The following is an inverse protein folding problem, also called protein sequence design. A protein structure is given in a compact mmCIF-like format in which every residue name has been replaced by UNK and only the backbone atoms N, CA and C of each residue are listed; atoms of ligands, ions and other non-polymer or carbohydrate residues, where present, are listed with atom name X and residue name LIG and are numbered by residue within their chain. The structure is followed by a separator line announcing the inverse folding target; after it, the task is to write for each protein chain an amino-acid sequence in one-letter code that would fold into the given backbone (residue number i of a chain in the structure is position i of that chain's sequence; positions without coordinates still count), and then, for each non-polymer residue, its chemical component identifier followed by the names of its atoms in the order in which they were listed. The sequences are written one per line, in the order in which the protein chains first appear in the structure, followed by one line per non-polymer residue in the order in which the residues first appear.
data_IF_356434083267
#
_entry.id   IF_356434083267
#
_cell.length_a   1.000
_cell.length_b   1.000
_cell.length_c   1.000
_cell.angle_alpha   90.00
_cell.angle_beta   90.00
_cell.angle_gamma   90.00
#
_symmetry.space_group_name_H-M   'P 1'
#
loop_
_entity.id
_entity.type
_entity.pdbx_description
1 polymer ?
#
# COMPACT_ATOMS: atom_id res chain seq x y z
N UNK A 1 5.30 -20.93 14.44
CA UNK A 1 5.91 -19.82 13.31
C UNK A 1 6.60 -18.45 14.20
N UNK A 2 7.44 -18.39 13.18
CA UNK A 2 8.32 -17.39 13.54
C UNK A 2 7.45 -15.76 13.68
N UNK A 3 7.41 -14.80 14.35
CA UNK A 3 6.47 -13.67 14.28
C UNK A 3 7.39 -13.05 13.39
N UNK A 4 6.82 -12.15 12.39
CA UNK A 4 7.31 -11.61 11.51
C UNK A 4 7.25 -9.72 11.66
N UNK A 5 6.23 -9.74 12.30
CA UNK A 5 5.97 -8.03 12.75
C UNK A 5 4.51 -7.92 13.33
N UNK A 6 4.14 -7.14 13.42
CA UNK A 6 2.79 -6.95 14.63
C UNK A 6 1.26 -6.22 13.84
N UNK A 7 0.56 -6.36 13.95
CA UNK A 7 -0.75 -5.86 13.13
C UNK A 7 -1.29 -4.62 14.81
N UNK A 8 -1.24 -3.66 15.15
CA UNK A 8 -1.49 -2.53 16.23
C UNK A 8 -2.76 -1.87 16.31
N UNK A 9 -3.52 -2.07 16.90
CA UNK A 9 -4.78 -1.51 17.36
C UNK A 9 -4.77 0.41 17.32
N UNK A 10 -5.15 0.86 16.84
CA UNK A 10 -5.40 2.39 16.79
C UNK A 10 -4.93 3.00 18.60
N UNK A 11 -5.84 2.38 19.35
CA UNK A 11 -5.18 3.07 21.03
C UNK A 11 -4.05 2.30 21.10
N UNK A 12 -3.00 1.80 20.91
CA UNK A 12 -1.52 1.41 21.08
C UNK A 12 -0.81 1.72 19.77
N UNK A 13 -1.10 2.85 18.83
CA UNK A 13 -0.13 3.18 17.96
C UNK A 13 1.27 3.43 18.77
N UNK A 14 1.54 3.59 19.74
CA UNK A 14 2.49 4.34 20.22
C UNK A 14 3.65 2.99 20.55
N UNK A 15 3.02 1.97 20.52
CA UNK A 15 4.33 0.96 21.06
C UNK A 15 5.09 0.53 19.43
N UNK A 16 4.78 0.71 18.55
CA UNK A 16 5.39 1.23 16.96
C UNK A 16 7.09 1.28 17.47
N UNK A 17 7.14 2.19 18.58
CA UNK A 17 8.65 2.33 18.83
C UNK A 17 9.54 1.68 19.65
N UNK A 18 8.56 0.49 20.48
CA UNK A 18 9.39 -0.34 21.39
C UNK A 18 9.45 -1.29 20.51
N UNK A 19 8.58 -1.42 19.59
CA UNK A 19 8.62 -3.22 18.55
C UNK A 19 9.76 -2.52 17.62
N UNK A 20 9.86 -1.33 17.06
CA UNK A 20 11.16 -0.99 15.98
C UNK A 20 12.58 -1.30 17.00
N UNK A 21 12.35 -1.36 18.29
CA UNK A 21 13.85 -1.18 18.59
C UNK A 21 14.04 -2.49 19.14
N UNK A 22 12.81 -3.61 18.83
CA UNK A 22 13.31 -4.73 19.10
C UNK A 22 13.17 -5.97 17.75
N UNK A 23 13.21 -4.63 16.53
CA UNK A 23 13.53 -5.02 15.13
C UNK A 23 12.34 -5.86 14.46
N UNK A 24 11.28 -5.50 15.18
CA UNK A 24 9.57 -5.68 14.49
C UNK A 24 8.79 -5.13 13.86
N UNK A 25 8.71 -5.11 12.45
CA UNK A 25 7.98 -4.27 11.55
C UNK A 25 6.50 -4.56 12.44
N UNK A 26 6.05 -2.76 12.08
CA UNK A 26 4.22 -2.83 12.63
C UNK A 26 3.55 -2.40 11.60
N UNK A 27 2.48 -2.81 11.27
CA UNK A 27 1.66 -2.20 10.76
C UNK A 27 -0.04 -2.04 11.47
N UNK A 28 -0.46 -0.46 11.14
CA UNK A 28 -2.32 -0.59 11.57
C UNK A 28 -2.79 0.19 10.39
N UNK A 29 -4.26 -0.37 10.88
CA UNK A 29 -5.72 0.18 10.47
C UNK A 29 -6.08 1.27 10.22
N UNK A 30 -6.10 2.21 9.45
CA UNK A 30 -6.29 3.64 9.54
C UNK A 30 -7.21 4.09 8.87
N UNK A 31 -8.63 3.07 8.75
CA UNK A 31 -10.15 3.11 7.73
C UNK A 31 -10.66 4.49 8.04
N UNK A 32 -10.54 4.88 8.88
CA UNK A 32 -12.03 5.34 9.92
C UNK A 32 -11.60 7.11 9.54
N UNK A 33 -10.34 7.28 9.55
CA UNK A 33 -10.58 9.14 9.56
C UNK A 33 -9.09 9.60 9.28
N UNK A 34 -8.85 10.71 8.72
CA UNK A 34 -7.14 11.16 8.67
C UNK A 34 -6.12 11.29 9.82
N UNK A 35 -7.23 11.03 10.80
CA UNK A 35 -6.66 11.78 12.23
C UNK A 35 -5.80 10.52 12.28
N UNK A 36 -6.19 9.33 12.10
CA UNK A 36 -5.72 7.83 12.40
C UNK A 36 -4.12 7.61 11.67
N UNK A 37 -4.76 8.00 10.33
CA UNK A 37 -3.36 8.21 9.36
C UNK A 37 -1.88 9.18 10.20
N UNK A 38 -2.72 10.41 10.73
CA UNK A 38 -1.62 11.04 10.88
C UNK A 38 -0.77 10.38 12.50
N UNK A 39 -1.65 9.95 13.05
CA UNK A 39 -1.14 9.36 14.19
C UNK A 39 -0.54 7.98 14.08
N UNK A 40 -1.11 7.61 13.35
CA UNK A 40 0.56 6.27 12.48
C UNK A 40 1.83 6.63 12.39
N UNK A 41 1.74 7.95 10.98
CA UNK A 41 2.49 8.67 10.75
C UNK A 41 3.51 8.65 11.59
N UNK A 42 3.24 9.81 12.74
CA UNK A 42 4.31 10.39 13.94
C UNK A 42 4.68 8.68 14.93
N UNK A 43 3.63 7.89 14.75
CA UNK A 43 3.84 6.71 15.70
C UNK A 43 5.22 6.17 15.41
N UNK A 44 5.34 5.65 13.77
CA UNK A 44 6.87 5.36 13.06
C UNK A 44 6.37 3.84 12.67
N UNK A 45 4.76 3.41 12.50
CA UNK A 45 4.68 2.17 11.91
C UNK A 45 5.25 2.27 10.47
N UNK A 46 5.29 1.04 9.88
CA UNK A 46 5.67 0.24 8.95
C UNK A 46 4.90 0.49 7.64
N UNK A 47 3.72 0.66 8.20
CA UNK A 47 2.98 -0.18 6.64
C UNK A 47 1.18 0.58 7.30
N UNK A 48 0.64 1.40 6.43
CA UNK A 48 -0.64 1.56 6.44
C UNK A 48 -1.78 0.67 6.16
N UNK A 49 -2.76 0.70 6.65
CA UNK A 49 -3.85 -0.76 6.06
C UNK A 49 -5.30 0.35 5.55
N UNK A 50 -5.74 0.48 4.44
CA UNK A 50 -6.54 0.81 4.40
C UNK A 50 -7.08 2.99 4.43
N UNK A 51 -5.46 2.91 3.93
CA UNK A 51 -5.70 4.56 3.98
C UNK A 51 -6.26 6.07 2.86
N UNK A 52 -7.69 5.08 2.91
CA UNK A 52 -8.35 5.60 1.70
C UNK A 52 -8.32 7.19 2.20
N UNK A 53 -8.34 7.48 3.51
CA UNK A 53 -8.89 9.01 3.85
C UNK A 53 -7.38 9.73 3.61
N UNK A 54 -6.30 9.56 3.42
CA UNK A 54 -5.31 10.35 3.03
C UNK A 54 -5.59 11.29 2.10
N UNK A 55 -6.93 11.00 1.15
CA UNK A 55 -6.93 12.38 0.29
C UNK A 55 -7.78 13.42 0.65
N UNK A 56 -8.33 13.69 1.90
CA UNK A 56 -8.54 14.93 2.72
C UNK A 56 -7.44 15.66 3.23
N UNK A 57 -6.14 14.88 2.82
CA UNK A 57 -5.24 15.87 3.46
C UNK A 57 -4.39 16.37 2.25
N UNK A 58 -4.71 16.40 0.64
CA UNK A 58 -4.71 17.15 -0.19
C UNK A 58 -5.83 18.10 -0.43
N UNK A 59 -4.72 19.34 -1.13
CA UNK A 59 -5.25 20.53 -1.90
C UNK A 59 -5.46 20.38 -3.20
N UNK A 60 -6.46 20.78 -4.03
CA UNK A 60 -6.33 21.50 -5.49
C UNK A 60 -5.63 22.53 -6.02
N UNK A 61 -4.61 22.52 -6.33
CA UNK A 61 -4.87 24.21 -7.24
C UNK A 61 -4.57 24.21 -8.69
N UNK A 62 -4.06 25.56 -9.45
CA UNK A 62 -4.32 25.57 -10.67
C UNK A 62 -2.91 24.66 -11.10
N UNK A 63 -1.84 24.46 -10.16
CA UNK A 63 -0.79 23.70 -10.87
C UNK A 63 -1.19 22.16 -10.76
N UNK A 64 -2.52 21.90 -10.23
CA UNK A 64 -2.56 20.58 -9.90
C UNK A 64 -3.21 19.61 -8.76
N UNK A 65 -3.09 19.11 -8.04
CA UNK A 65 -3.22 18.08 -6.78
C UNK A 65 -2.08 18.16 -5.99
N UNK A 66 -1.59 18.76 -4.59
CA UNK A 66 -0.44 18.65 -3.76
C UNK A 66 -0.78 18.04 -2.20
N UNK A 67 -0.28 16.90 -2.20
CA UNK A 67 0.18 16.48 -0.75
C UNK A 67 0.05 17.54 0.60
N UNK A 68 -0.78 17.29 1.11
CA UNK A 68 -0.19 17.69 3.07
C UNK A 68 0.70 17.81 3.56
N UNK A 69 0.87 18.33 4.54
CA UNK A 69 2.25 17.76 5.39
C UNK A 69 2.48 16.55 5.65
N UNK A 70 1.30 15.99 5.85
CA UNK A 70 1.80 14.50 6.61
C UNK A 70 1.85 13.42 5.33
N UNK A 71 0.94 13.47 4.50
CA UNK A 71 0.83 13.02 3.36
C UNK A 71 2.19 12.91 2.19
N UNK A 72 2.54 14.25 2.40
CA UNK A 72 3.92 14.48 1.64
C UNK A 72 4.98 13.83 2.22
N UNK A 73 5.03 13.89 3.88
CA UNK A 73 6.44 12.96 4.81
C UNK A 73 5.79 11.14 4.44
N UNK A 74 4.76 11.14 4.49
CA UNK A 74 4.77 9.29 3.80
C UNK A 74 4.89 8.81 2.36
N UNK A 75 5.03 9.92 1.63
CA UNK A 75 5.24 9.71 0.36
C UNK A 75 6.91 9.54 0.16
N UNK A 76 7.92 10.75 0.84
CA UNK A 76 8.96 10.57 0.33
C UNK A 76 9.72 9.98 1.24
N UNK A 77 9.39 9.02 2.34
CA UNK A 77 9.90 8.34 3.21
C UNK A 77 9.29 6.38 2.65
N UNK A 78 8.62 6.76 1.53
CA UNK A 78 7.93 5.39 1.01
C UNK A 78 7.35 4.50 2.01
N UNK A 79 6.65 4.70 2.59
CA UNK A 79 5.77 4.09 3.76
C UNK A 79 4.56 3.61 2.68
N UNK A 80 4.60 2.57 3.05
CA UNK A 80 3.61 1.20 2.00
C UNK A 80 2.18 1.74 2.17
N UNK A 81 1.46 1.91 2.03
CA UNK A 81 -0.10 1.74 1.65
C UNK A 81 -0.68 0.76 0.62
N UNK A 82 -1.63 0.14 1.89
CA UNK A 82 -2.12 -1.07 1.48
C UNK A 82 -3.67 -1.48 1.59
N UNK A 83 -4.07 -1.28 -0.09
CA UNK A 83 -5.90 -1.32 -0.08
C UNK A 83 -6.21 -2.85 -0.42
N UNK A 84 -7.35 -2.58 -0.23
CA UNK A 84 -8.43 -3.47 -0.76
C UNK A 84 -9.55 -2.88 -1.23
N UNK A 85 -9.43 -2.38 -2.55
CA UNK A 85 -10.06 -1.18 -3.41
C UNK A 85 -11.54 -1.58 -3.50
N UNK A 86 -12.01 -2.78 -3.64
CA UNK A 86 -13.30 -3.35 -3.56
C UNK A 86 -14.06 -3.37 -2.33
N UNK A 87 -13.31 -3.52 -1.64
CA UNK A 87 -13.69 -3.27 -0.06
C UNK A 87 -13.84 -1.96 0.39
N UNK A 88 -13.38 -1.08 0.13
CA UNK A 88 -12.85 0.19 0.58
C UNK A 88 -13.72 1.59 -0.35
N UNK A 89 -14.61 1.18 -1.09
CA UNK A 89 -15.22 2.28 -2.04
C UNK A 89 -16.42 1.69 -2.13
N UNK A 90 -17.58 2.35 -2.16
CA UNK A 90 -18.77 1.79 -2.84
C UNK A 90 -18.61 1.75 -4.60
N UNK A 91 -18.25 3.23 -4.86
CA UNK A 91 -17.74 3.34 -6.51
C UNK A 91 -15.99 2.83 -6.01
N UNK A 92 -15.81 2.27 -7.28
CA UNK A 92 -14.26 1.95 -7.12
C UNK A 92 -13.75 2.76 -8.26
N UNK A 93 -14.69 3.54 -9.29
CA UNK A 93 -13.87 5.23 -9.50
C UNK A 93 -13.49 5.95 -8.42
N UNK A 94 -14.29 6.07 -7.62
CA UNK A 94 -13.60 6.89 -6.21
C UNK A 94 -12.96 6.69 -5.43
N UNK A 95 -11.96 5.54 -6.02
CA UNK A 95 -11.00 5.16 -5.11
C UNK A 95 -9.90 5.88 -5.62
N UNK A 96 -9.24 5.97 -4.31
CA UNK A 96 -7.80 6.90 -4.43
C UNK A 96 -6.26 6.59 -4.66
N UNK A 97 -6.73 5.40 -5.49
CA UNK A 97 -5.21 4.27 -5.41
C UNK A 97 -4.93 4.94 -7.08
N UNK A 98 -5.09 5.42 -8.15
CA UNK A 98 -5.08 6.04 -9.62
C UNK A 98 -3.83 7.02 -9.16
N UNK A 99 -4.74 8.10 -8.34
CA UNK A 99 -4.25 9.00 -7.91
C UNK A 99 -2.87 9.24 -6.96
N UNK A 100 -2.98 8.28 -6.02
CA UNK A 100 -1.55 8.05 -5.44
C UNK A 100 -0.66 7.56 -5.90
N UNK A 101 -0.66 6.57 -7.00
CA UNK A 101 0.21 6.12 -8.02
C UNK A 101 0.93 7.06 -8.71
N UNK A 102 -0.02 7.90 -9.15
CA UNK A 102 0.31 8.99 -10.11
C UNK A 102 1.18 10.22 -9.48
N UNK A 103 1.12 9.97 -8.04
CA UNK A 103 1.68 11.41 -7.38
C UNK A 103 3.05 10.60 -6.00
N UNK A 104 3.29 9.54 -7.17
CA UNK A 104 4.47 8.53 -6.37
C UNK A 104 4.31 7.85 -4.92
N UNK A 105 3.11 7.75 -4.32
CA UNK A 105 2.91 6.94 -3.16
C UNK A 105 3.38 5.21 -3.48
N UNK A 106 3.46 4.92 -2.35
CA UNK A 106 4.11 3.48 -2.55
C UNK A 106 3.32 2.60 -2.35
N UNK A 107 2.27 2.15 -3.33
CA UNK A 107 0.51 1.42 -2.79
C UNK A 107 1.47 -0.39 -3.50
N UNK A 108 0.44 -1.00 -2.45
CA UNK A 108 0.25 -2.22 -2.71
C UNK A 108 -1.63 -2.57 -2.55
N UNK A 109 -1.79 -3.90 -3.60
CA UNK A 109 -2.71 -4.08 -3.39
C UNK A 109 -2.92 -5.68 -1.97
N UNK A 110 -3.90 -5.45 -1.48
CA UNK A 110 -4.25 -7.27 -0.75
C UNK A 110 -5.78 -7.33 -0.70
N UNK A 111 -5.66 -8.67 -0.79
CA UNK A 111 -6.82 -9.83 -0.89
C UNK A 111 -8.02 -9.64 0.73
N UNK A 112 -8.97 -9.40 0.49
CA UNK A 112 -9.60 -9.28 1.75
C UNK A 112 -10.84 -10.67 1.71
N UNK A 113 -12.01 -10.04 1.69
CA UNK A 113 -13.29 -10.93 1.48
C UNK A 113 -13.06 -11.13 0.15
N UNK A 114 -12.49 -10.11 -0.67
CA UNK A 114 -12.68 -10.60 -2.15
C UNK A 114 -11.34 -10.80 -2.57
N UNK A 115 -11.39 -12.01 -3.60
CA UNK A 115 -10.19 -12.05 -3.71
C UNK A 115 -9.21 -11.49 -4.54
N UNK A 116 -7.63 -11.58 -4.54
CA UNK A 116 -6.52 -10.67 -5.59
C UNK A 116 -7.22 -10.62 -6.92
N UNK A 117 -7.60 -11.81 -7.32
CA UNK A 117 -7.76 -12.01 -8.83
C UNK A 117 -9.44 -10.80 -9.09
N UNK A 118 -9.78 -11.11 -7.97
CA UNK A 118 -11.21 -10.14 -8.28
C UNK A 118 -10.97 -8.60 -8.23
N UNK A 119 -9.84 -7.98 -7.76
CA UNK A 119 -9.56 -7.52 -7.15
C UNK A 119 -8.63 -6.48 -8.32
N UNK A 120 -7.77 -7.15 -8.81
CA UNK A 120 -6.96 -6.87 -10.42
C UNK A 120 -7.77 -6.83 -11.39
N UNK A 121 -9.28 -7.21 -11.62
CA UNK A 121 -9.91 -7.60 -12.82
C UNK A 121 -10.72 -6.12 -12.24
N UNK A 122 -11.10 -6.08 -11.42
CA UNK A 122 -11.99 -4.67 -11.43
C UNK A 122 -10.99 -3.66 -11.94
N UNK A 123 -10.10 -3.37 -11.00
CA UNK A 123 -8.90 -2.65 -11.35
C UNK A 123 -8.56 -2.40 -13.00
N UNK A 124 -8.41 -3.45 -13.62
CA UNK A 124 -8.51 -3.36 -15.26
C UNK A 124 -9.79 -3.04 -15.74
N UNK A 125 -11.18 -3.85 -15.28
CA UNK A 125 -12.35 -3.22 -15.80
C UNK A 125 -12.38 -1.83 -15.87
N UNK A 126 -12.20 -1.32 -14.36
CA UNK A 126 -12.30 0.13 -14.47
C UNK A 126 -12.05 1.59 -14.41
N UNK A 127 -10.26 1.06 -14.39
CA UNK A 127 -9.29 2.03 -14.32
C UNK A 127 -8.48 1.63 -16.20
N UNK A 128 -8.46 1.05 -16.74
CA UNK A 128 -7.79 0.15 -17.61
C UNK A 128 -6.56 -0.29 -16.85
N UNK A 129 -5.93 -0.46 -15.89
CA UNK A 129 -4.49 -1.49 -15.47
C UNK A 129 -4.66 -2.66 -16.19
N UNK A 130 -3.10 -2.29 -16.76
CA UNK A 130 -2.64 -3.92 -17.33
C UNK A 130 -1.41 -4.26 -16.39
N UNK A 131 -0.65 -4.83 -17.68
CA UNK A 131 0.48 -5.77 -16.60
C UNK A 131 1.30 -5.12 -16.56
N UNK A 132 1.85 -3.59 -16.51
CA UNK A 132 2.67 -2.37 -16.11
C UNK A 132 1.89 -2.47 -14.71
N UNK A 133 1.36 -1.88 -14.49
CA UNK A 133 0.44 -1.56 -13.14
C UNK A 133 0.50 -2.01 -12.41
N UNK A 134 0.28 -4.04 -12.52
CA UNK A 134 -0.02 -5.07 -11.75
C UNK A 134 1.31 -5.53 -11.15
N UNK A 135 2.29 -5.23 -12.48
CA UNK A 135 3.53 -5.91 -11.69
C UNK A 135 4.19 -4.77 -11.21
N UNK A 136 3.94 -3.17 -11.11
CA UNK A 136 4.76 -2.19 -10.01
C UNK A 136 3.70 -2.70 -8.64
N UNK A 137 2.57 -2.77 -8.85
CA UNK A 137 1.87 -3.20 -7.22
C UNK A 137 2.40 -4.54 -6.67
N UNK A 138 2.65 -5.52 -7.37
CA UNK A 138 3.11 -6.38 -6.98
C UNK A 138 4.87 -6.49 -6.27
N UNK A 139 5.15 -5.92 -7.21
CA UNK A 139 6.60 -5.62 -6.83
C UNK A 139 6.69 -4.80 -5.34
N UNK A 140 5.74 -3.55 -5.51
CA UNK A 140 5.83 -2.64 -3.94
C UNK A 140 5.60 -3.82 -2.38
N UNK A 141 4.33 -4.70 -3.33
CA UNK A 141 3.91 -5.91 -2.01
C UNK A 141 4.92 -6.51 -1.61
N UNK A 142 5.78 -7.35 -2.53
CA UNK A 142 6.77 -8.12 -2.04
C UNK A 142 7.67 -7.46 -1.09
N UNK A 143 8.83 -6.39 -2.09
CA UNK A 143 9.27 -5.38 -1.81
C UNK A 143 9.36 -4.82 0.06
N UNK A 144 7.46 -4.11 0.62
CA UNK A 144 7.48 -4.00 1.41
C UNK A 144 6.81 -5.21 2.34
N UNK A 145 6.91 -6.23 2.04
CA UNK A 145 6.49 -7.27 2.80
C UNK A 145 7.24 -7.40 4.13
N UNK A 146 6.77 -8.36 5.43
CA UNK A 146 7.68 -8.48 6.69
C UNK A 146 8.63 -9.53 6.48
N UNK A 147 8.53 -10.16 4.73
CA UNK A 147 9.36 -11.21 4.91
C UNK A 147 11.08 -10.72 5.07
N UNK A 148 11.71 -11.92 4.85
CA UNK A 148 13.46 -11.63 5.27
C UNK A 148 13.63 -11.06 3.64
N UNK A 149 14.93 -10.28 3.97
CA UNK A 149 15.42 -9.73 2.48
C UNK A 149 15.72 -10.84 1.27
N UNK A 150 16.45 -12.12 2.36
CA UNK A 150 16.41 -13.32 1.01
C UNK A 150 15.54 -13.87 0.03
N UNK A 151 14.57 -13.85 1.24
CA UNK A 151 12.79 -14.56 0.81
C UNK A 151 11.95 -13.09 0.03
N UNK A 152 12.24 -12.20 -0.07
CA UNK A 152 11.69 -11.11 -0.72
C UNK A 152 12.67 -11.52 -2.68
N UNK A 153 13.87 -11.20 -2.07
CA UNK A 153 14.80 -10.90 -3.27
C UNK A 153 14.47 -12.40 -4.27
N UNK A 154 14.63 -13.44 -3.27
CA UNK A 154 14.15 -14.76 -4.30
C UNK A 154 12.66 -14.55 -4.57
N UNK A 155 11.67 -14.20 -4.05
CA UNK A 155 10.63 -14.29 -4.69
C UNK A 155 10.73 -13.35 -6.54
N UNK A 156 11.47 -12.27 -6.02
CA UNK A 156 10.92 -10.97 -7.21
C UNK A 156 12.00 -11.81 -8.34
N UNK A 157 13.23 -12.64 -7.95
CA UNK A 157 13.70 -12.58 -9.06
C UNK A 157 13.68 -14.11 -10.00
N UNK A 158 13.17 -14.66 -8.76
CA UNK A 158 12.21 -16.35 -9.52
C UNK A 158 11.24 -16.28 -9.67
N UNK A 159 10.19 -15.56 -9.43
CA UNK A 159 8.82 -15.85 -9.30
C UNK A 159 8.36 -15.12 -9.90
N UNK A 160 8.43 -13.83 -9.63
CA UNK A 160 7.49 -12.49 -9.91
C UNK A 160 8.07 -12.08 -11.07
N UNK A 161 9.48 -12.03 -11.17
CA UNK A 161 9.90 -11.17 -12.08
C UNK A 161 10.08 -12.10 -13.94
N UNK A 162 9.80 -13.10 -13.55
CA UNK A 162 10.21 -13.99 -15.07
C UNK A 162 8.75 -14.30 -15.53
N UNK A 163 7.51 -14.38 -14.18
CA UNK A 163 6.31 -14.44 -14.60
C UNK A 163 5.66 -13.23 -15.32
N UNK A 164 6.31 -12.30 -15.34
CA UNK A 164 5.71 -11.13 -15.98
C UNK A 164 6.41 -11.15 -17.14
N UNK A 165 7.57 -11.04 -17.15
CA UNK A 165 7.98 -11.41 -18.34
C UNK A 165 7.27 -12.42 -19.66
N UNK A 166 7.12 -13.40 -18.92
CA UNK A 166 6.33 -14.79 -19.68
C UNK A 166 4.95 -13.66 -20.18
N UNK A 167 4.17 -13.25 -19.48
CA UNK A 167 3.21 -12.55 -19.66
C UNK A 167 3.27 -11.64 -20.79
N UNK A 168 4.37 -10.67 -21.12
CA UNK A 168 4.21 -9.73 -21.56
C UNK A 168 4.71 -10.05 -23.21
N UNK A 169 5.70 -11.09 -23.18
CA UNK A 169 6.12 -11.65 -24.75
C UNK A 169 4.94 -12.12 -25.41
N UNK A 170 4.39 -10.98 -26.24
CA UNK A 170 3.03 -11.49 -27.45
C UNK A 170 4.41 -12.57 -28.17
N UNK A 171 4.03 -13.64 -28.27
CA UNK A 171 4.07 -14.78 -29.21
C UNK A 171 3.71 -14.49 -30.67
#
# INVERSE_FOLDING_TARGET
APVVGYNLPQDQAGAAADLRAAYLPTQIHVGEDFAEVERAAQAGVNRLIHPVNMIDDFTANIEGIVPGKASGYIRDRHIPLVFTPLEEAEELTDHPLPLLQQLGFTCTISSGETTLTKQFLALSETFGYGLEEFFDLTVKAVENSFADQELRQHLLETVILPAYEELSDPE
#
